data_IF_314275113164
#
_entry.id   IF_314275113164
#
_cell.length_a   1.000
_cell.length_b   1.000
_cell.length_c   1.000
_cell.angle_alpha   90.00
_cell.angle_beta   90.00
_cell.angle_gamma   90.00
#
_symmetry.space_group_name_H-M   'P 1'
#
loop_
_entity.id
_entity.type
_entity.pdbx_description
1 polymer ?
#
# COMPACT_ATOMS: atom_id res chain seq x y z
N UNK A 1 -4.88 10.55 9.71
CA UNK A 1 -4.07 9.48 10.09
C UNK A 1 -4.34 9.07 8.33
N UNK A 2 -2.84 9.25 7.52
CA UNK A 2 -3.20 8.39 6.36
C UNK A 2 -3.99 7.22 5.83
N UNK A 3 -3.44 5.82 6.70
CA UNK A 3 -4.42 4.87 6.84
C UNK A 3 -5.95 4.62 6.73
N UNK A 4 -6.37 5.84 7.81
CA UNK A 4 -7.73 5.50 7.34
C UNK A 4 -8.49 5.91 6.24
N UNK A 5 -7.98 7.00 5.68
CA UNK A 5 -8.27 7.53 4.53
C UNK A 5 -8.00 6.58 3.43
N UNK A 6 -6.84 5.33 3.30
CA UNK A 6 -6.73 4.76 2.42
C UNK A 6 -8.08 3.63 3.06
N UNK A 7 -7.78 2.70 4.05
CA UNK A 7 -9.25 2.02 4.28
C UNK A 7 -10.20 2.67 3.50
N UNK A 8 -10.77 3.52 3.84
CA UNK A 8 -12.29 4.06 3.39
C UNK A 8 -12.36 4.10 1.80
N UNK A 9 -11.22 4.53 1.23
CA UNK A 9 -10.78 4.24 -0.33
C UNK A 9 -10.77 3.10 -0.94
N UNK A 10 -10.48 2.53 -0.12
CA UNK A 10 -10.44 0.88 -0.42
C UNK A 10 -12.00 0.27 -0.62
N UNK A 11 -12.77 0.93 0.52
CA UNK A 11 -14.05 -0.20 0.90
C UNK A 11 -14.33 -0.84 2.46
N UNK A 12 -13.60 -0.71 3.01
CA UNK A 12 -12.49 -1.46 3.74
C UNK A 12 -13.10 -0.53 5.41
N UNK A 13 -13.56 0.17 5.75
CA UNK A 13 -13.79 0.82 6.58
C UNK A 13 -13.37 0.18 7.80
N UNK A 14 -12.48 0.52 8.62
CA UNK A 14 -11.94 0.51 9.77
C UNK A 14 -11.98 0.93 11.40
N UNK A 15 -11.89 0.77 12.19
CA UNK A 15 -12.33 1.50 13.56
C UNK A 15 -10.68 2.05 13.78
N UNK A 16 -10.65 3.14 15.06
CA UNK A 16 -9.46 3.28 15.47
C UNK A 16 -8.65 2.49 16.24
N UNK A 17 -8.87 1.18 16.93
CA UNK A 17 -8.50 0.31 17.55
C UNK A 17 -8.03 -0.65 16.39
N UNK A 18 -8.41 -1.01 15.10
CA UNK A 18 -8.33 -2.11 14.27
C UNK A 18 -6.92 -1.08 13.86
N UNK A 19 -7.14 0.37 13.62
CA UNK A 19 -6.06 0.72 12.34
C UNK A 19 -4.53 0.53 13.68
N UNK A 20 -4.91 0.51 15.07
CA UNK A 20 -3.57 0.55 15.79
C UNK A 20 -3.12 -0.60 16.28
N UNK A 21 -4.05 -1.75 15.97
CA UNK A 21 -3.80 -2.92 15.89
C UNK A 21 -2.82 -3.29 14.44
N UNK A 22 -3.65 -2.89 13.34
CA UNK A 22 -2.67 -3.11 12.39
C UNK A 22 -1.68 -2.26 12.28
N UNK A 23 -1.39 -1.01 12.67
CA UNK A 23 0.03 -0.38 12.93
C UNK A 23 1.15 -1.78 13.81
N UNK A 24 0.25 -1.85 14.98
CA UNK A 24 1.40 -2.57 16.30
C UNK A 24 2.15 -3.89 15.24
N UNK A 25 1.32 -4.45 14.07
CA UNK A 25 1.74 -5.85 13.75
C UNK A 25 2.49 -5.21 12.74
N UNK A 26 2.14 -4.23 12.36
CA UNK A 26 3.35 -4.15 11.16
C UNK A 26 4.87 -3.54 12.01
N UNK A 27 4.24 -2.24 12.31
CA UNK A 27 5.86 -2.27 13.40
C UNK A 27 6.84 -3.10 14.06
N UNK A 28 5.75 -4.63 14.71
CA UNK A 28 6.52 -5.60 15.27
C UNK A 28 6.60 -5.44 16.85
N UNK A 29 5.54 -4.87 17.13
CA UNK A 29 5.36 -4.41 18.65
C UNK A 29 5.87 -3.31 19.40
N UNK A 30 6.69 -2.17 18.51
CA UNK A 30 7.13 -1.33 18.88
C UNK A 30 5.85 0.11 19.17
N UNK A 31 6.16 0.80 19.84
CA UNK A 31 4.84 1.61 20.59
C UNK A 31 4.74 2.72 19.68
N UNK A 32 5.40 2.86 18.50
CA UNK A 32 5.18 3.79 17.61
C UNK A 32 3.58 3.84 16.63
N UNK A 33 2.89 4.56 16.86
CA UNK A 33 1.41 4.81 16.15
C UNK A 33 1.91 5.31 14.47
N UNK A 34 2.87 5.10 14.05
CA UNK A 34 3.10 5.30 12.44
C UNK A 34 3.76 4.15 11.99
N UNK A 35 3.73 3.35 10.61
CA UNK A 35 4.21 3.09 9.77
C UNK A 35 5.16 3.60 9.36
N UNK A 36 6.87 3.57 9.14
CA UNK A 36 7.18 4.15 8.26
C UNK A 36 7.97 3.18 7.17
N UNK A 37 8.39 3.91 6.44
CA UNK A 37 9.35 2.89 5.10
C UNK A 37 9.70 1.79 5.34
N UNK A 38 10.48 2.23 5.98
CA UNK A 38 11.44 0.54 6.44
C UNK A 38 10.59 -0.60 6.77
N UNK A 39 9.54 -0.28 8.01
CA UNK A 39 8.35 -0.84 8.51
C UNK A 39 7.38 -1.51 7.56
N UNK A 40 6.60 -0.57 6.23
CA UNK A 40 6.41 -1.09 4.94
C UNK A 40 7.23 -2.24 4.04
N UNK A 41 7.98 -1.48 4.00
CA UNK A 41 9.10 -2.82 3.11
C UNK A 41 9.35 -3.87 4.23
N UNK A 42 9.64 -4.03 5.06
CA UNK A 42 9.34 -5.46 6.09
C UNK A 42 8.05 -5.96 5.89
N UNK A 43 7.24 -5.42 5.73
CA UNK A 43 5.80 -6.23 6.00
C UNK A 43 5.73 -6.32 4.08
N UNK A 44 6.05 -5.93 3.35
CA UNK A 44 5.87 -6.39 2.06
C UNK A 44 6.61 -7.90 1.20
N UNK A 45 7.59 -7.74 1.91
CA UNK A 45 8.73 -8.40 1.20
C UNK A 45 8.97 -9.55 2.41
N UNK A 46 9.07 -9.37 3.75
CA UNK A 46 8.85 -10.36 4.84
C UNK A 46 8.18 -11.44 4.63
N UNK A 47 8.79 -12.66 5.76
CA UNK A 47 7.68 -14.02 5.98
C UNK A 47 6.94 -13.61 6.68
N UNK A 48 6.80 -12.61 7.79
CA UNK A 48 5.37 -12.46 8.36
C UNK A 48 4.35 -11.98 7.34
N UNK A 49 2.60 -12.25 7.15
CA UNK A 49 1.91 -11.43 7.00
C UNK A 49 1.11 -10.65 7.60
N UNK A 50 0.95 -9.51 7.44
CA UNK A 50 0.00 -8.97 7.62
C UNK A 50 -1.30 -8.27 7.46
N UNK A 51 -2.67 -7.66 8.25
CA UNK A 51 -3.86 -8.07 7.52
C UNK A 51 -3.63 -6.75 6.44
N UNK A 52 -2.87 -5.69 6.17
CA UNK A 52 -2.78 -4.63 6.00
C UNK A 52 -2.04 -4.87 4.54
N UNK A 53 -1.15 -6.02 4.61
CA UNK A 53 -0.37 -6.52 3.17
C UNK A 53 -1.24 -7.54 2.48
N UNK A 54 -2.28 -8.33 3.22
CA UNK A 54 -3.10 -8.85 2.21
C UNK A 54 -4.50 -7.87 1.25
N UNK A 55 -5.02 -7.03 2.32
CA UNK A 55 -5.57 -5.47 1.75
C UNK A 55 -4.77 -5.23 0.01
N UNK A 56 -3.76 -4.90 0.33
CA UNK A 56 -2.71 -4.19 -0.72
C UNK A 56 -2.42 -4.96 -1.69
N UNK A 57 -2.39 -6.80 -1.36
CA UNK A 57 -1.91 -7.60 -2.85
C UNK A 57 -3.55 -7.83 -3.91
N UNK A 58 -4.56 -7.58 -2.85
CA UNK A 58 -5.85 -8.35 -3.46
C UNK A 58 -6.48 -7.36 -3.85
N UNK A 59 -6.35 -5.79 -3.78
CA UNK A 59 -6.45 -5.02 -4.57
C UNK A 59 -5.22 -4.74 -5.66
N UNK A 60 -4.75 -4.67 -6.01
CA UNK A 60 -3.61 -4.81 -7.12
C UNK A 60 -4.08 -5.86 -8.38
N UNK A 61 -4.77 -7.11 -7.42
CA UNK A 61 -5.64 -8.35 -8.55
C UNK A 61 -6.74 -7.42 -8.61
N UNK A 62 -7.38 -6.71 -8.15
CA UNK A 62 -8.64 -6.39 -8.65
C UNK A 62 -9.29 -5.33 -9.46
N UNK A 63 -8.03 -4.16 -9.15
CA UNK A 63 -7.91 -3.11 -10.17
C UNK A 63 -7.62 -3.53 -11.47
N UNK A 64 -7.09 -4.90 -11.85
CA UNK A 64 -6.67 -5.06 -13.21
C UNK A 64 -6.26 -4.38 -14.11
N UNK A 65 -4.85 -3.01 -13.45
CA UNK A 65 -4.40 -2.14 -14.36
C UNK A 65 -3.31 -3.36 -15.00
N UNK A 66 -3.05 -3.37 -16.61
CA UNK A 66 -1.74 -3.74 -16.79
C UNK A 66 -0.54 -3.12 -16.20
N UNK A 67 -0.14 -4.34 -15.85
CA UNK A 67 1.35 -3.50 -15.10
C UNK A 67 1.97 -2.40 -16.27
N UNK A 68 2.27 -1.38 -15.82
CA UNK A 68 2.92 -0.24 -17.19
C UNK A 68 3.77 -1.15 -18.00
N UNK A 69 3.96 -1.29 -19.07
CA UNK A 69 5.09 -1.65 -19.63
C UNK A 69 6.20 -1.49 -19.33
N UNK A 70 6.96 -2.10 -18.59
CA UNK A 70 8.58 -2.26 -18.55
C UNK A 70 9.37 -1.70 -19.58
N UNK A 71 10.08 -0.42 -19.35
CA UNK A 71 10.67 -0.23 -20.46
C UNK A 71 11.42 1.25 -20.67
N UNK A 72 11.82 1.55 -21.49
CA UNK A 72 11.95 3.30 -21.79
C UNK A 72 10.87 4.31 -21.78
N UNK A 73 10.60 5.38 -21.42
CA UNK A 73 9.87 6.05 -21.91
C UNK A 73 9.72 5.83 -23.14
N UNK A 74 8.18 5.91 -23.91
CA UNK A 74 8.33 6.10 -25.68
C UNK A 74 8.71 7.50 -26.47
N UNK A 75 9.49 7.79 -26.68
CA UNK A 75 10.64 8.45 -27.53
C UNK A 75 8.90 9.50 -28.10
N UNK A 76 8.60 10.68 -27.41
CA UNK A 76 8.30 11.91 -28.18
C UNK A 76 7.92 12.23 -29.10
N UNK A 77 7.02 12.31 -29.77
CA UNK A 77 6.64 12.63 -31.01
C UNK A 77 6.29 13.93 -31.19
N UNK A 78 6.25 14.46 -32.45
CA UNK A 78 6.11 15.86 -33.19
C UNK A 78 4.28 16.58 -31.61
N UNK A 79 4.08 15.30 -32.52
CA UNK A 79 2.33 15.36 -31.73
C UNK A 79 1.97 16.01 -30.45
N UNK A 80 3.37 15.61 -29.49
CA UNK A 80 3.17 15.77 -28.23
C UNK A 80 3.71 17.03 -27.51
N UNK A 81 3.97 17.89 -28.44
CA UNK A 81 4.74 19.18 -28.42
C UNK A 81 3.12 20.82 -28.26
N UNK A 82 3.26 21.26 -27.13
CA UNK A 82 2.14 22.24 -26.85
C UNK A 82 2.29 23.33 -28.37
#
# INVERSE_FOLDING_TARGET
>A
MGLKRMMEKLGVPKTHLELKKMIVEVTGGSSSNTINYRDFVKMMLGKRSAVLKLVLIFEDKANGSPSKPSGPPPKRDIASLP
#
